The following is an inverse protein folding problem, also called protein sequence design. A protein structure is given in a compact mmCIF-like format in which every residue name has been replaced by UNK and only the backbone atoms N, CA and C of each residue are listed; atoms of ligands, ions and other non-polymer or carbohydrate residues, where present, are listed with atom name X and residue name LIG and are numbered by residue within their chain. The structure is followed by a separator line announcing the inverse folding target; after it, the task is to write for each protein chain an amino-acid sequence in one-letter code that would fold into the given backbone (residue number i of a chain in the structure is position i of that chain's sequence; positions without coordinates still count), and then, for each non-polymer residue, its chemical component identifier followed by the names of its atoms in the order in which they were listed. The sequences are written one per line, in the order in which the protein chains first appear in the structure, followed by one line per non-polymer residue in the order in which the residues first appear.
data_IF_695155361996
#
_entry.id   IF_695155361996
#
_cell.length_a   1.000
_cell.length_b   1.000
_cell.length_c   1.000
_cell.angle_alpha   90.00
_cell.angle_beta   90.00
_cell.angle_gamma   90.00
#
_symmetry.space_group_name_H-M   'P 1'
#
loop_
_entity.id
_entity.type
_entity.pdbx_description
1 polymer ?
#
# COMPACT_ATOMS: atom_id res chain seq x y z
N UNK A 1 8.61 -3.41 -16.65
CA UNK A 1 7.49 -4.51 -16.72
C UNK A 1 6.53 -3.08 -17.49
N UNK A 2 6.42 -3.60 -18.35
CA UNK A 2 4.48 -2.99 -19.07
C UNK A 2 3.45 -3.77 -18.26
N UNK A 3 2.67 -2.84 -17.55
CA UNK A 3 1.63 -3.29 -17.28
C UNK A 3 0.60 -4.22 -18.57
N UNK A 4 0.34 -5.27 -18.54
CA UNK A 4 -0.63 -5.37 -19.55
C UNK A 4 -2.13 -4.81 -19.13
N UNK A 5 -2.45 -3.75 -20.23
CA UNK A 5 -3.74 -3.88 -20.37
C UNK A 5 -5.30 -4.56 -20.58
N UNK A 6 -6.14 -4.94 -19.66
CA UNK A 6 -6.89 -6.08 -20.44
C UNK A 6 -8.18 -5.03 -20.51
N UNK A 7 -8.45 -6.09 -21.57
CA UNK A 7 -9.79 -5.68 -22.65
C UNK A 7 -10.97 -6.68 -21.21
N UNK A 8 -12.38 -5.74 -21.89
CA UNK A 8 -13.45 -5.63 -20.92
C UNK A 8 -13.63 -7.73 -21.16
N UNK A 9 -13.18 -7.96 -22.05
CA UNK A 9 -13.86 -9.65 -22.68
C UNK A 9 -12.56 -9.75 -21.75
N UNK A 10 -11.81 -10.18 -21.68
CA UNK A 10 -10.59 -10.90 -20.99
C UNK A 10 -10.81 -10.70 -19.55
N UNK A 11 -11.22 -9.40 -18.72
CA UNK A 11 -11.98 -9.37 -17.35
C UNK A 11 -13.15 -10.46 -17.07
N UNK A 12 -13.59 -10.24 -18.40
CA UNK A 12 -15.06 -11.17 -17.89
C UNK A 12 -14.41 -12.83 -17.95
N UNK A 13 -13.74 -12.96 -19.44
CA UNK A 13 -13.52 -14.27 -18.68
C UNK A 13 -12.49 -14.94 -17.84
N UNK A 14 -11.36 -14.29 -17.36
CA UNK A 14 -11.19 -14.41 -16.59
C UNK A 14 -11.82 -14.27 -14.74
N UNK A 15 -12.71 -13.53 -14.80
CA UNK A 15 -13.95 -13.24 -13.46
C UNK A 15 -14.75 -15.12 -13.44
N UNK A 16 -14.57 -15.41 -14.78
CA UNK A 16 -15.56 -16.78 -15.22
C UNK A 16 -14.91 -17.68 -14.68
N UNK A 17 -13.87 -18.09 -14.68
CA UNK A 17 -12.74 -19.25 -15.04
C UNK A 17 -12.51 -18.88 -13.23
N UNK A 18 -12.02 -17.50 -12.37
CA UNK A 18 -11.86 -17.26 -11.30
C UNK A 18 -13.48 -17.88 -10.17
N UNK A 19 -14.11 -17.42 -10.76
CA UNK A 19 -15.73 -18.04 -10.05
C UNK A 19 -16.11 -19.64 -10.12
N UNK A 20 -15.35 -19.83 -11.09
CA UNK A 20 -15.28 -22.04 -11.75
C UNK A 20 -13.89 -22.32 -10.31
N UNK A 21 -13.08 -21.50 -10.29
CA UNK A 21 -11.94 -22.78 -9.27
C UNK A 21 -12.22 -22.26 -8.05
N UNK A 22 -13.10 -20.47 -7.44
CA UNK A 22 -13.03 -21.02 -6.33
C UNK A 22 -11.91 -20.58 -5.38
N UNK A 23 -10.41 -19.88 -5.86
CA UNK A 23 -9.55 -20.46 -5.22
C UNK A 23 -9.41 -19.55 -3.36
N UNK A 24 -10.75 -18.47 -3.36
CA UNK A 24 -10.55 -18.27 -2.05
C UNK A 24 -11.12 -19.70 -0.89
N UNK A 25 -11.67 -20.80 -1.19
CA UNK A 25 -11.90 -21.87 -0.54
C UNK A 25 -10.92 -22.57 -0.53
N UNK A 26 -9.48 -22.41 -0.98
CA UNK A 26 -8.47 -23.07 -0.29
C UNK A 26 -7.43 -21.78 0.33
N UNK A 27 -8.00 -20.77 0.28
CA UNK A 27 -7.21 -19.46 1.05
C UNK A 27 -6.84 -20.17 3.09
N UNK A 28 -5.50 -20.20 3.05
CA UNK A 28 -5.03 -20.62 4.23
C UNK A 28 -5.34 -18.84 4.86
N UNK A 29 -5.74 -18.67 5.29
CA UNK A 29 -5.27 -16.90 6.30
C UNK A 29 -4.95 -17.39 7.20
N UNK A 30 -4.62 -16.85 7.79
CA UNK A 30 -3.80 -16.81 9.31
C UNK A 30 -4.84 -17.31 10.08
N UNK A 31 -4.93 -18.55 10.49
CA UNK A 31 -5.60 -18.88 11.58
C UNK A 31 -5.57 -18.91 13.20
N UNK A 32 -4.64 -18.55 13.64
CA UNK A 32 -3.99 -18.01 15.01
C UNK A 32 -4.54 -16.66 15.21
N UNK A 33 -4.46 -16.32 16.51
CA UNK A 33 -4.38 -14.40 17.11
C UNK A 33 -3.20 -14.08 16.34
N UNK A 34 -1.71 -14.81 16.68
CA UNK A 34 -0.78 -14.50 16.38
C UNK A 34 -0.69 -13.97 14.90
N UNK A 35 -1.30 -15.05 14.31
CA UNK A 35 -1.23 -14.77 12.20
C UNK A 35 -2.24 -13.62 12.35
N UNK A 36 -3.12 -13.44 12.94
CA UNK A 36 -3.99 -12.13 12.83
C UNK A 36 -3.59 -10.72 13.28
N UNK A 37 -3.31 -11.05 14.10
CA UNK A 37 -2.58 -9.63 14.96
C UNK A 37 -1.55 -9.20 13.88
N UNK A 38 -0.46 -9.99 13.33
CA UNK A 38 0.66 -9.81 12.15
C UNK A 38 -0.30 -9.43 11.05
N UNK A 39 -1.25 -9.48 10.56
CA UNK A 39 -1.94 -9.35 9.69
C UNK A 39 -2.74 -8.18 9.48
N UNK A 40 -3.27 -7.41 10.89
CA UNK A 40 -4.25 -6.55 11.05
C UNK A 40 -3.47 -5.70 10.41
N UNK A 41 -1.90 -5.27 10.54
CA UNK A 41 -1.57 -3.70 10.20
C UNK A 41 -1.37 -3.70 8.48
N UNK A 42 -1.78 -4.63 7.82
CA UNK A 42 -1.68 -4.64 6.52
C UNK A 42 -2.49 -3.46 5.74
N UNK A 43 -3.72 -3.38 6.37
CA UNK A 43 -4.59 -2.42 6.13
C UNK A 43 -3.66 -0.83 6.27
N UNK A 44 -2.83 -0.74 6.69
CA UNK A 44 -2.20 0.97 6.83
C UNK A 44 -1.58 1.15 5.85
N UNK A 45 -1.90 1.89 4.87
CA UNK A 45 -0.84 2.15 3.87
C UNK A 45 -0.07 3.52 3.96
N UNK A 46 0.59 3.76 5.17
CA UNK A 46 1.46 4.83 5.66
C UNK A 46 0.03 6.73 6.08
N UNK A 47 -0.64 6.11 6.00
CA UNK A 47 -1.15 7.23 7.06
C UNK A 47 -0.99 8.66 6.07
N UNK A 48 -0.46 9.48 7.48
CA UNK A 48 0.00 10.62 6.92
C UNK A 48 1.47 10.64 6.77
N UNK A 49 2.47 9.79 6.37
CA UNK A 49 3.60 9.65 6.37
C UNK A 49 3.80 10.81 5.25
N UNK A 50 2.99 10.79 4.22
CA UNK A 50 3.77 11.46 3.35
C UNK A 50 3.72 13.30 2.94
N UNK A 51 2.36 13.76 4.22
CA UNK A 51 2.65 15.09 4.55
C UNK A 51 3.19 15.09 5.88
N UNK A 52 3.62 14.10 6.16
CA UNK A 52 4.96 14.89 7.64
C UNK A 52 6.50 14.21 6.73
N UNK A 53 6.70 13.87 5.67
CA UNK A 53 7.50 13.33 5.27
C UNK A 53 7.59 15.05 4.54
N UNK A 54 7.13 15.93 4.15
CA UNK A 54 6.94 17.48 3.53
C UNK A 54 7.10 18.21 4.18
N UNK A 55 6.59 18.25 5.65
CA UNK A 55 6.74 19.13 6.95
C UNK A 55 8.36 19.05 7.21
N UNK A 56 8.56 17.59 7.48
CA UNK A 56 9.85 17.75 7.99
C UNK A 56 10.71 18.56 6.99
N UNK A 57 10.81 18.06 5.31
CA UNK A 57 11.92 18.86 4.48
C UNK A 57 11.47 20.19 4.87
N UNK A 58 9.93 20.97 4.74
CA UNK A 58 10.17 22.14 5.04
C UNK A 58 10.82 23.05 6.00
N UNK A 59 11.10 22.13 7.51
CA UNK A 59 11.77 22.40 8.48
C UNK A 59 13.05 22.88 8.23
N UNK A 60 13.67 21.43 7.45
CA UNK A 60 14.57 21.57 7.49
C UNK A 60 15.24 22.39 6.37
N UNK A 61 14.46 23.26 5.81
CA UNK A 61 14.91 23.97 4.48
C UNK A 61 14.71 25.46 6.05
N UNK A 62 13.52 25.77 6.54
CA UNK A 62 13.83 26.65 7.48
C UNK A 62 15.28 26.87 8.17
N UNK A 63 14.88 25.72 8.81
CA UNK A 63 16.36 25.86 9.87
C UNK A 63 17.69 25.91 9.17
N UNK A 64 18.30 25.82 8.08
CA UNK A 64 19.33 25.94 6.84
C UNK A 64 19.42 27.64 6.44
N UNK A 65 18.07 28.20 6.17
CA UNK A 65 18.21 29.71 6.30
C UNK A 65 18.22 29.62 7.46
N UNK A 66 17.58 29.97 8.59
CA UNK A 66 17.72 30.40 10.14
C UNK A 66 19.46 30.37 10.03
N UNK A 67 20.25 29.55 10.16
CA UNK A 67 21.26 29.27 10.03
C UNK A 67 22.34 30.43 9.52
N UNK A 68 22.11 30.44 8.48
CA UNK A 68 22.98 30.84 6.97
C UNK A 68 22.75 32.59 7.81
N UNK A 69 21.43 33.01 8.16
CA UNK A 69 20.96 33.93 8.81
C UNK A 69 21.85 34.89 9.53
N UNK A 70 22.45 33.54 10.67
CA UNK A 70 23.14 33.93 12.40
C UNK A 70 24.68 33.82 11.99
N UNK A 71 25.22 32.94 11.03
CA UNK A 71 26.62 33.35 10.70
C UNK A 71 27.28 34.38 9.99
#
# INVERSE_FOLDING_TARGET
MSSRTWTPEQRKRQAEAIRRWKPWEQSTGPKSAEGKAKVSGNAYIGGESAKLRQAIKALNQALREQKEWLD
#
